data_IF_520395353934
#
_entry.id   IF_520395353934
#
_cell.length_a   1.000
_cell.length_b   1.000
_cell.length_c   1.000
_cell.angle_alpha   90.00
_cell.angle_beta   90.00
_cell.angle_gamma   90.00
#
_symmetry.space_group_name_H-M   'P 1'
#
loop_
_entity.id
_entity.type
_entity.pdbx_description
1 polymer ?
#
# COMPACT_ATOMS: atom_id res chain seq x y z
N UNK A 1 -1.57 13.66 9.25
CA UNK A 1 -0.63 13.37 7.56
C UNK A 1 -1.60 14.77 6.92
N UNK A 2 -0.74 15.48 6.10
CA UNK A 2 -1.31 16.83 5.17
C UNK A 2 -1.55 16.53 3.65
N UNK A 3 -2.03 17.06 3.07
CA UNK A 3 -2.54 17.51 1.63
C UNK A 3 -1.42 17.74 0.79
N UNK A 4 -0.62 18.66 1.44
CA UNK A 4 0.57 18.88 1.12
C UNK A 4 1.45 18.11 0.47
N UNK A 5 1.97 17.05 1.44
CA UNK A 5 2.23 16.00 1.42
C UNK A 5 2.32 14.69 0.34
N UNK A 6 0.78 14.66 0.34
CA UNK A 6 0.18 14.12 -0.94
C UNK A 6 0.32 14.36 -2.06
N UNK A 7 0.14 15.91 -2.46
CA UNK A 7 0.42 16.76 -3.45
C UNK A 7 1.50 16.25 -4.04
N UNK A 8 3.02 16.45 -2.89
CA UNK A 8 4.45 16.52 -3.20
C UNK A 8 4.71 14.96 -4.01
N UNK A 9 4.20 14.06 -3.71
CA UNK A 9 4.06 12.47 -3.60
C UNK A 9 3.21 12.66 -5.52
N UNK A 10 2.15 13.10 -5.50
CA UNK A 10 1.48 13.03 -6.92
C UNK A 10 2.28 13.79 -7.61
N UNK A 11 2.91 14.52 -7.12
CA UNK A 11 4.32 15.16 -8.88
C UNK A 11 5.38 14.78 -8.93
N UNK A 12 5.79 13.80 -7.87
CA UNK A 12 7.05 13.34 -8.47
C UNK A 12 6.94 11.74 -8.82
N UNK A 13 5.50 10.88 -8.75
CA UNK A 13 4.87 10.13 -9.60
C UNK A 13 4.30 10.46 -10.75
N UNK A 14 4.30 12.00 -10.89
CA UNK A 14 4.01 12.38 -12.39
C UNK A 14 5.31 12.11 -13.46
N UNK A 15 6.10 12.93 -12.28
CA UNK A 15 7.57 12.90 -13.51
C UNK A 15 8.06 11.45 -13.48
N UNK A 16 7.69 10.42 -12.56
CA UNK A 16 7.90 9.03 -13.42
C UNK A 16 6.67 8.14 -14.40
N UNK A 17 5.53 9.35 -14.59
CA UNK A 17 4.37 8.68 -15.12
C UNK A 17 3.58 7.87 -14.66
N UNK A 18 4.21 7.46 -13.12
CA UNK A 18 3.04 6.65 -11.77
C UNK A 18 1.38 6.93 -11.71
N UNK A 19 1.79 8.53 -11.46
CA UNK A 19 -0.03 9.01 -10.76
C UNK A 19 -0.06 10.38 -11.96
N UNK A 20 -1.05 10.80 -12.00
CA UNK A 20 -1.56 11.96 -12.97
C UNK A 20 -1.30 13.38 -11.94
N UNK A 21 -0.89 14.72 -12.20
CA UNK A 21 -0.73 15.19 -11.17
C UNK A 21 -1.88 16.15 -10.29
N UNK A 22 -2.19 17.08 -9.41
CA UNK A 22 -2.78 16.89 -8.89
C UNK A 22 -3.92 18.52 -9.60
N UNK A 23 -3.12 18.55 -10.39
CA UNK A 23 -4.18 19.44 -10.99
C UNK A 23 -4.88 18.96 -12.45
N UNK A 24 -4.28 17.80 -12.78
CA UNK A 24 -5.02 16.82 -13.84
C UNK A 24 -5.92 16.24 -12.95
N UNK A 25 -6.01 15.97 -11.86
CA UNK A 25 -6.86 14.81 -10.92
C UNK A 25 -8.46 15.94 -10.59
N UNK A 26 -7.91 17.22 -10.44
CA UNK A 26 -8.90 18.41 -10.86
C UNK A 26 -9.86 18.39 -11.79
N UNK A 27 -9.20 18.57 -13.04
CA UNK A 27 -9.10 18.94 -14.60
C UNK A 27 -8.86 17.43 -15.28
N UNK A 28 -9.54 16.62 -15.26
CA UNK A 28 -9.55 14.85 -15.90
C UNK A 28 -9.49 15.56 -17.33
N UNK A 29 -11.27 16.08 -17.98
CA UNK A 29 -11.45 16.07 -19.61
C UNK A 29 -10.34 17.05 -19.99
N UNK A 30 -9.38 17.64 -19.95
CA UNK A 30 -8.43 18.73 -20.48
C UNK A 30 -7.20 17.71 -21.09
N UNK A 31 -6.70 16.71 -20.30
CA UNK A 31 -5.52 16.40 -20.81
C UNK A 31 -5.37 14.61 -21.18
N UNK A 32 -5.60 14.85 -22.87
CA UNK A 32 -5.13 13.42 -23.38
C UNK A 32 -3.99 13.15 -23.31
N UNK A 33 -3.12 14.32 -23.02
CA UNK A 33 -0.99 14.03 -23.19
C UNK A 33 -1.37 13.18 -22.41
N UNK A 34 -1.48 12.99 -20.66
CA UNK A 34 -1.18 12.20 -19.83
C UNK A 34 -1.36 10.84 -20.67
N UNK A 35 -2.15 10.05 -21.12
CA UNK A 35 -2.66 8.72 -21.40
C UNK A 35 -1.46 8.10 -22.41
N UNK A 36 -1.00 9.68 -23.38
CA UNK A 36 0.35 8.98 -24.34
C UNK A 36 1.65 8.60 -23.79
N UNK A 37 2.12 10.26 -22.72
CA UNK A 37 2.94 9.57 -21.51
C UNK A 37 3.46 8.92 -20.72
N UNK A 38 1.69 7.98 -20.46
CA UNK A 38 1.90 6.70 -19.69
C UNK A 38 1.69 5.99 -20.49
N UNK A 39 1.63 5.73 -21.81
CA UNK A 39 1.93 4.58 -22.82
C UNK A 39 3.14 4.56 -23.14
N UNK A 40 4.23 5.73 -23.11
CA UNK A 40 5.50 5.74 -23.81
C UNK A 40 6.60 5.64 -22.34
N UNK A 41 5.92 5.69 -21.76
CA UNK A 41 7.00 4.89 -20.30
C UNK A 41 6.75 4.19 -20.28
N UNK A 42 5.37 3.08 -20.54
CA UNK A 42 5.11 1.66 -20.42
C UNK A 42 5.99 1.38 -21.63
N UNK A 43 6.31 1.48 -22.80
CA UNK A 43 6.99 1.44 -23.67
C UNK A 43 8.45 0.99 -23.03
N UNK A 44 8.82 2.20 -22.84
CA UNK A 44 9.93 2.29 -22.50
C UNK A 44 10.76 1.13 -21.10
N UNK A 45 9.67 1.21 -19.68
CA UNK A 45 9.54 0.74 -19.32
C UNK A 45 9.93 -1.39 -19.80
N UNK A 46 9.14 -1.45 -20.29
CA UNK A 46 9.38 -2.93 -21.52
C UNK A 46 10.26 -3.49 -21.99
N UNK A 47 10.89 -2.14 -23.01
CA UNK A 47 12.25 -1.93 -23.39
C UNK A 47 13.24 -2.13 -22.40
N UNK A 48 13.87 -1.11 -21.90
CA UNK A 48 14.70 -1.38 -20.86
C UNK A 48 14.67 -2.91 -20.06
N UNK A 49 13.37 -3.31 -19.76
CA UNK A 49 13.43 -4.54 -19.49
C UNK A 49 13.74 -5.42 -19.58
N UNK A 50 13.42 -6.33 -21.23
CA UNK A 50 13.91 -6.60 -21.93
C UNK A 50 15.54 -7.03 -21.96
N UNK A 51 15.60 -5.27 -22.09
CA UNK A 51 17.68 -4.87 -22.27
C UNK A 51 18.10 -5.92 -20.82
N UNK A 52 17.72 -5.70 -19.97
CA UNK A 52 18.00 -6.10 -18.44
C UNK A 52 18.01 -7.15 -18.43
N UNK A 53 17.07 -8.35 -19.00
CA UNK A 53 17.07 -9.79 -19.20
C UNK A 53 17.68 -10.24 -19.95
N UNK A 54 17.93 -9.54 -20.98
CA UNK A 54 19.55 -10.30 -21.92
C UNK A 54 20.45 -10.08 -21.50
N UNK A 55 20.78 -8.74 -21.03
CA UNK A 55 22.47 -9.14 -19.48
C UNK A 55 22.51 -9.76 -18.83
N UNK A 56 21.59 -10.36 -18.46
CA UNK A 56 21.08 -11.18 -17.13
C UNK A 56 21.13 -12.78 -17.45
N UNK A 57 21.00 -12.91 -18.94
CA UNK A 57 21.00 -14.30 -19.68
C UNK A 57 22.03 -14.77 -19.23
N UNK A 58 23.31 -14.48 -19.19
CA UNK A 58 24.67 -15.71 -18.59
C UNK A 58 24.71 -16.03 -17.23
N UNK A 59 24.14 -14.76 -16.36
CA UNK A 59 23.91 -15.46 -15.06
C UNK A 59 23.09 -16.48 -14.86
N UNK A 60 21.59 -16.80 -15.53
CA UNK A 60 20.19 -17.25 -15.30
C UNK A 60 20.75 -18.33 -16.19
N UNK A 61 21.33 -18.96 -16.84
CA UNK A 61 21.72 -20.29 -17.50
C UNK A 61 22.71 -20.53 -16.41
N UNK A 62 23.63 -20.00 -15.26
CA UNK A 62 24.17 -20.90 -14.56
C UNK A 62 23.24 -21.18 -13.11
N UNK A 63 21.96 -20.83 -13.29
CA UNK A 63 21.41 -21.10 -11.51
C UNK A 63 20.37 -22.38 -12.02
N UNK A 64 20.51 -22.74 -10.59
CA UNK A 64 19.54 -24.10 -10.41
C UNK A 64 18.10 -23.57 -11.10
N UNK A 65 16.65 -24.51 -11.56
CA UNK A 65 16.04 -24.56 -11.84
C UNK A 65 15.08 -23.58 -11.51
N UNK A 66 15.13 -24.01 -9.43
CA UNK A 66 14.11 -23.97 -8.68
C UNK A 66 14.43 -22.07 -8.51
N UNK A 67 15.80 -21.22 -8.46
CA UNK A 67 16.45 -20.35 -7.93
C UNK A 67 15.66 -19.52 -9.55
N UNK A 68 15.80 -20.02 -10.96
CA UNK A 68 15.88 -19.50 -11.90
C UNK A 68 13.89 -18.99 -12.17
N UNK A 69 13.67 -20.06 -11.59
CA UNK A 69 11.94 -19.69 -11.20
C UNK A 69 11.69 -18.67 -10.52
N UNK A 70 12.08 -18.71 -9.18
CA UNK A 70 11.83 -17.83 -8.27
C UNK A 70 12.45 -16.35 -8.94
N UNK A 71 13.60 -16.52 -9.23
CA UNK A 71 13.58 -15.19 -9.94
C UNK A 71 13.20 -14.54 -10.58
N UNK A 72 12.57 -15.00 -11.84
CA UNK A 72 11.63 -14.79 -12.73
C UNK A 72 10.98 -14.53 -12.35
N UNK A 73 9.70 -14.79 -11.38
CA UNK A 73 8.60 -14.44 -10.88
C UNK A 73 9.37 -12.84 -9.82
N UNK A 74 10.08 -12.58 -9.43
CA UNK A 74 10.82 -11.65 -8.65
C UNK A 74 10.77 -10.15 -10.15
N UNK A 75 11.26 -10.47 -10.99
CA UNK A 75 11.35 -9.55 -12.10
C UNK A 75 10.14 -9.56 -12.65
N UNK A 76 9.19 -10.51 -12.76
CA UNK A 76 8.14 -10.46 -13.60
C UNK A 76 6.78 -9.89 -12.42
N UNK A 77 6.77 -9.83 -11.10
CA UNK A 77 6.06 -9.20 -10.34
C UNK A 77 6.48 -7.65 -9.85
N UNK A 78 7.66 -7.40 -9.66
CA UNK A 78 8.63 -6.19 -10.17
C UNK A 78 8.02 -5.34 -11.06
N UNK A 79 7.95 -5.83 -12.38
CA UNK A 79 7.77 -5.09 -13.36
C UNK A 79 5.95 -5.02 -13.38
N UNK A 80 5.41 -5.64 -13.30
CA UNK A 80 3.82 -5.49 -13.20
C UNK A 80 3.15 -4.98 -12.19
N UNK A 81 3.91 -4.35 -10.79
CA UNK A 81 3.76 -3.55 -10.37
C UNK A 81 4.02 -2.15 -10.69
N UNK A 82 4.62 -1.78 -11.60
CA UNK A 82 5.37 -0.74 -12.20
C UNK A 82 4.17 -0.39 -13.40
N UNK A 83 4.09 -1.91 -14.16
CA UNK A 83 3.03 -1.31 -15.32
C UNK A 83 1.52 -1.18 -14.55
N UNK A 84 0.99 -2.36 -13.50
CA UNK A 84 -0.12 -2.07 -13.22
C UNK A 84 -0.34 -1.02 -12.56
N UNK A 85 0.38 0.07 -11.80
CA UNK A 85 0.74 1.38 -11.42
C UNK A 85 0.04 2.33 -12.34
N UNK A 86 0.77 2.67 -13.67
CA UNK A 86 0.90 3.27 -14.80
C UNK A 86 -0.70 3.29 -15.13
N UNK A 87 -0.74 1.81 -15.50
CA UNK A 87 -2.01 1.53 -16.07
C UNK A 87 -3.41 1.68 -15.44
N UNK A 88 -3.57 1.67 -14.26
CA UNK A 88 -4.52 1.91 -13.47
C UNK A 88 -4.67 3.47 -12.88
N UNK A 89 -3.69 4.35 -12.26
CA UNK A 89 -3.34 5.65 -12.16
C UNK A 89 -4.40 6.46 -13.70
N UNK A 90 -3.87 5.56 -14.64
CA UNK A 90 -3.95 6.50 -15.94
C UNK A 90 -5.51 6.50 -16.63
N UNK A 91 -6.19 5.02 -16.11
CA UNK A 91 -7.44 4.18 -16.46
C UNK A 91 -8.56 5.37 -15.26
N UNK A 92 -8.21 5.35 -13.98
CA UNK A 92 -9.03 5.17 -12.92
C UNK A 92 -8.67 6.82 -12.33
N UNK A 93 -8.41 8.13 -13.05
CA UNK A 93 -8.24 9.43 -12.67
C UNK A 93 -9.55 9.74 -11.87
N UNK A 94 -10.44 9.86 -12.31
CA UNK A 94 -11.69 10.11 -12.02
C UNK A 94 -11.91 9.77 -9.87
N UNK A 95 -11.40 8.35 -10.48
CA UNK A 95 -11.95 7.56 -9.05
C UNK A 95 -11.00 8.24 -7.96
N UNK A 96 -9.71 8.86 -8.52
CA UNK A 96 -8.50 9.24 -7.66
C UNK A 96 -9.29 10.81 -6.84
N UNK A 97 -9.78 11.48 -8.16
CA UNK A 97 -10.42 12.53 -7.68
C UNK A 97 -11.36 12.54 -6.87
N UNK A 98 -12.69 11.54 -6.66
CA UNK A 98 -13.33 11.24 -5.79
C UNK A 98 -12.98 10.95 -4.16
N UNK A 99 -11.58 10.11 -4.21
CA UNK A 99 -11.36 9.54 -3.15
C UNK A 99 -10.32 10.89 -2.65
N UNK A 100 -10.19 11.96 -3.17
CA UNK A 100 -9.42 13.13 -2.84
C UNK A 100 -10.29 14.19 -2.25
N UNK A 101 -11.65 14.31 -2.61
CA UNK A 101 -12.70 15.27 -2.22
C UNK A 101 -13.69 14.76 -1.45
N UNK A 102 -13.34 13.31 -0.97
CA UNK A 102 -14.06 12.31 -0.23
C UNK A 102 -13.65 12.58 1.36
N UNK A 103 -11.90 12.52 1.16
CA UNK A 103 -10.98 12.59 2.08
C UNK A 103 -11.24 14.13 2.57
N UNK A 104 -11.32 15.00 1.68
CA UNK A 104 -11.61 16.58 2.10
C UNK A 104 -12.31 16.80 2.90
N UNK A 105 -13.75 16.39 2.34
CA UNK A 105 -15.09 16.47 2.90
C UNK A 105 -15.14 16.25 4.05
N UNK A 106 -14.66 15.05 4.61
CA UNK A 106 -14.77 14.73 5.97
C UNK A 106 -14.39 15.61 6.84
N UNK A 107 -14.60 16.54 7.78
CA UNK A 107 -13.67 17.40 8.99
C UNK A 107 -12.71 16.85 9.77
N UNK A 108 -12.02 17.24 9.37
CA UNK A 108 -10.47 16.66 10.80
C UNK A 108 -10.97 16.85 11.53
N UNK A 109 -11.16 16.99 12.65
CA UNK A 109 -10.87 17.84 13.92
C UNK A 109 -9.32 17.64 14.87
N UNK A 110 -8.54 16.90 14.08
CA UNK A 110 -7.01 17.15 14.40
C UNK A 110 -6.64 17.96 13.79
N UNK A 111 -5.75 19.48 14.88
CA UNK A 111 -4.49 19.89 14.28
C UNK A 111 -3.44 18.83 15.02
N UNK A 112 -3.08 18.17 14.28
CA UNK A 112 -2.03 16.84 14.46
C UNK A 112 -0.99 17.45 14.00
N UNK A 113 -0.14 18.25 14.77
CA UNK A 113 1.41 18.81 14.45
C UNK A 113 2.48 18.01 13.42
N UNK A 114 1.83 16.98 12.44
CA UNK A 114 2.57 15.62 12.19
C UNK A 114 3.79 16.30 11.31
N UNK A 115 5.16 15.68 11.78
CA UNK A 115 5.90 16.36 11.22
C UNK A 115 6.20 15.90 9.72
N UNK A 116 5.17 17.17 8.47
CA UNK A 116 4.74 16.74 7.23
C UNK A 116 5.67 16.23 6.27
N UNK A 117 6.62 15.72 6.26
CA UNK A 117 7.77 15.35 5.54
C UNK A 117 9.10 14.98 6.23
N UNK A 118 9.03 14.52 7.07
CA UNK A 118 10.10 13.92 7.98
C UNK A 118 10.24 12.23 7.60
N UNK A 119 9.46 12.23 7.72
CA UNK A 119 8.95 10.41 7.20
C UNK A 119 9.31 10.08 5.82
N UNK A 120 8.99 10.90 4.84
CA UNK A 120 8.98 10.48 3.60
C UNK A 120 10.50 11.07 3.28
N UNK A 121 11.39 12.08 3.85
CA UNK A 121 12.47 12.12 3.80
C UNK A 121 13.59 11.15 4.62
N UNK A 122 13.18 10.27 5.49
CA UNK A 122 13.87 9.34 5.96
C UNK A 122 14.29 8.23 5.21
N UNK A 123 12.83 7.92 4.83
CA UNK A 123 12.37 6.38 3.81
C UNK A 123 12.89 6.83 2.65
N UNK A 124 13.42 8.19 1.99
CA UNK A 124 14.00 7.98 0.66
C UNK A 124 15.80 8.08 0.56
N UNK A 125 16.26 8.58 1.91
CA UNK A 125 17.67 8.59 2.62
C UNK A 125 17.70 7.31 2.83
N UNK A 126 16.94 6.31 3.43
CA UNK A 126 17.34 5.75 3.37
C UNK A 126 17.12 4.55 2.16
N UNK A 127 16.38 4.32 1.51
CA UNK A 127 16.48 3.88 -0.21
C UNK A 127 17.87 4.18 -0.50
N UNK A 128 17.84 5.42 -0.79
CA UNK A 128 19.04 5.75 -1.56
C UNK A 128 20.35 5.43 -0.87
N UNK A 129 20.89 5.37 0.52
CA UNK A 129 21.72 4.80 1.10
C UNK A 129 21.91 3.09 0.47
N UNK A 130 20.57 3.12 0.73
CA UNK A 130 21.08 1.27 0.29
C UNK A 130 21.19 0.45 -1.02
N UNK A 131 20.50 1.61 -2.14
CA UNK A 131 20.70 1.42 -3.78
C UNK A 131 22.02 1.95 -3.59
N UNK A 132 22.78 2.79 -2.79
CA UNK A 132 24.26 3.50 -3.26
C UNK A 132 25.42 2.30 -2.68
N UNK A 133 24.62 1.70 -1.51
CA UNK A 133 25.67 0.78 -0.94
C UNK A 133 25.50 -0.99 -2.04
N UNK A 134 24.39 -0.94 -2.40
CA UNK A 134 24.01 -2.14 -3.37
C UNK A 134 25.12 -2.06 -4.28
N UNK A 135 24.60 -0.45 -5.44
CA UNK A 135 25.48 -0.57 -6.53
C UNK A 135 27.12 -0.67 -5.99
N UNK A 136 27.91 0.05 -4.48
CA UNK A 136 28.77 -0.43 -4.22
C UNK A 136 29.75 -2.11 -4.46
N UNK A 137 28.98 -2.59 -3.80
CA UNK A 137 29.21 -3.90 -4.07
C UNK A 137 28.95 -4.77 -5.03
N UNK A 138 27.80 -4.39 -6.05
CA UNK A 138 27.68 -4.61 -7.37
C UNK A 138 28.97 -4.37 -8.46
N UNK A 139 29.21 -3.17 -8.28
CA UNK A 139 30.41 -2.50 -8.95
C UNK A 139 31.49 -3.46 -8.42
N UNK A 140 32.28 -3.54 -7.60
CA UNK A 140 33.49 -4.65 -7.23
C UNK A 140 33.29 -5.92 -7.19
N UNK A 141 31.97 -6.34 -7.81
CA UNK A 141 32.11 -7.83 -7.99
C UNK A 141 31.80 -7.96 -9.45
N UNK A 142 31.12 -7.10 -10.60
CA UNK A 142 30.72 -7.31 -11.50
C UNK A 142 31.20 -6.01 -12.79
N UNK A 143 32.00 -5.17 -11.97
CA UNK A 143 32.20 -3.77 -12.58
C UNK A 143 31.38 -3.21 -13.29
N UNK A 144 31.60 -2.41 -14.15
CA UNK A 144 30.28 -1.61 -14.99
C UNK A 144 29.05 -2.51 -15.85
N UNK A 145 29.15 -3.70 -15.74
CA UNK A 145 28.32 -4.48 -16.31
C UNK A 145 27.17 -4.86 -15.10
N UNK A 146 27.72 -4.51 -14.03
CA UNK A 146 26.66 -3.93 -12.97
C UNK A 146 25.59 -3.08 -13.51
N UNK A 147 25.26 -1.88 -13.80
CA UNK A 147 24.91 -1.02 -14.21
C UNK A 147 24.04 -1.19 -15.49
N UNK A 148 24.45 -2.27 -16.24
CA UNK A 148 23.93 -2.53 -17.23
C UNK A 148 22.94 -3.59 -17.02
N UNK A 149 22.71 -4.20 -16.21
CA UNK A 149 22.24 -5.31 -15.83
C UNK A 149 21.04 -4.81 -14.55
N UNK A 150 21.38 -3.99 -13.94
CA UNK A 150 20.68 -3.54 -12.56
C UNK A 150 20.27 -2.13 -12.61
N UNK A 151 20.17 -1.30 -13.76
CA UNK A 151 19.96 0.47 -13.26
C UNK A 151 18.67 0.33 -13.39
N UNK A 152 17.69 -0.56 -14.51
CA UNK A 152 16.28 -0.26 -14.51
C UNK A 152 15.51 -0.93 -13.59
N UNK A 153 15.88 -1.85 -12.76
CA UNK A 153 15.55 -2.53 -11.85
C UNK A 153 15.42 -0.87 -10.71
N UNK A 154 16.61 -0.55 -10.43
CA UNK A 154 16.44 0.54 -9.38
C UNK A 154 15.34 1.24 -9.84
N UNK A 155 15.27 1.79 -11.14
CA UNK A 155 13.46 2.53 -11.09
C UNK A 155 12.54 2.06 -11.20
N UNK A 156 12.32 0.65 -11.36
CA UNK A 156 10.88 0.17 -10.93
C UNK A 156 11.17 -0.36 -9.40
N UNK A 157 12.21 -0.36 -8.45
CA UNK A 157 12.02 -0.12 -7.25
C UNK A 157 11.70 1.55 -6.09
N UNK A 158 12.35 2.00 -6.92
CA UNK A 158 11.36 3.17 -6.53
C UNK A 158 10.17 3.32 -7.18
N UNK A 159 10.07 3.24 -7.88
CA UNK A 159 8.68 3.27 -8.54
C UNK A 159 7.53 2.63 -7.40
N UNK A 160 7.82 1.54 -7.05
CA UNK A 160 7.15 0.72 -5.98
C UNK A 160 7.52 1.46 -4.38
N UNK A 161 8.54 1.83 -4.39
CA UNK A 161 8.60 2.81 -2.90
C UNK A 161 7.64 3.71 -2.93
N UNK A 162 7.88 5.32 -4.22
CA UNK A 162 6.76 6.09 -4.40
C UNK A 162 5.08 5.50 -4.24
N UNK A 163 5.22 4.21 -4.93
CA UNK A 163 3.48 3.98 -4.69
C UNK A 163 2.61 3.88 -3.55
N UNK A 164 3.72 2.55 -2.64
CA UNK A 164 3.75 2.10 -1.78
C UNK A 164 3.60 3.22 -0.30
N UNK A 165 4.30 4.57 -0.79
CA UNK A 165 4.14 5.34 0.15
C UNK A 165 2.91 6.50 -0.16
N UNK A 166 2.30 6.85 -1.31
CA UNK A 166 1.28 7.18 -1.63
C UNK A 166 0.16 6.14 -0.77
N UNK A 167 0.07 5.06 -0.42
CA UNK A 167 -1.11 4.05 0.08
C UNK A 167 -1.21 3.87 1.29
N UNK A 168 0.19 4.15 1.85
CA UNK A 168 0.16 4.17 3.43
C UNK A 168 -0.18 5.98 3.52
N UNK A 169 -0.03 6.27 2.85
CA UNK A 169 -0.16 8.30 3.37
C UNK A 169 -1.94 8.04 3.16
N UNK A 170 -2.49 7.59 2.13
CA UNK A 170 -3.96 7.81 2.16
C UNK A 170 -4.75 6.53 3.02
N UNK A 171 -3.61 5.70 3.52
CA UNK A 171 -4.22 4.72 4.95
C UNK A 171 -4.41 5.68 5.96
N UNK A 172 -2.97 6.01 6.36
CA UNK A 172 -3.19 7.49 7.49
C UNK A 172 -4.46 8.31 7.61
N UNK A 173 -4.62 8.85 6.11
CA UNK A 173 -5.54 10.13 6.39
C UNK A 173 -6.65 9.35 6.43
N UNK A 174 -7.63 8.26 5.55
CA UNK A 174 -8.53 7.65 6.35
C UNK A 174 -9.07 7.28 7.73
N UNK A 175 -7.74 6.62 8.81
CA UNK A 175 -7.36 6.36 9.78
C UNK A 175 -7.91 7.49 10.54
N UNK A 176 -7.12 8.73 10.70
CA UNK A 176 -7.57 9.68 10.93
C UNK A 176 -8.92 10.33 10.92
N UNK A 177 -9.81 9.94 9.58
CA UNK A 177 -10.98 10.26 9.58
C UNK A 177 -11.76 9.13 10.49
N UNK A 178 -11.86 8.03 10.06
CA UNK A 178 -12.45 7.14 11.38
C UNK A 178 -12.27 7.58 12.25
N UNK A 179 -10.90 7.72 12.96
CA UNK A 179 -11.14 8.19 14.52
C UNK A 179 -11.69 9.33 14.93
N UNK A 180 -11.59 10.29 13.95
CA UNK A 180 -12.41 11.52 14.39
C UNK A 180 -13.85 11.27 14.50
N UNK A 181 -14.34 10.84 13.26
CA UNK A 181 -15.85 10.03 13.24
C UNK A 181 -16.48 9.70 14.46
N UNK A 182 -15.16 8.13 15.19
CA UNK A 182 -15.30 7.77 16.11
C UNK A 182 -15.36 8.48 17.32
N UNK A 183 -14.64 9.37 17.60
CA UNK A 183 -14.12 10.48 18.65
C UNK A 183 -15.88 11.39 18.82
N UNK A 184 -16.33 11.72 17.48
CA UNK A 184 -17.48 13.05 17.70
C UNK A 184 -18.68 11.97 18.22
N UNK A 185 -18.46 10.86 17.60
CA UNK A 185 -20.09 10.02 18.17
C UNK A 185 -19.68 9.42 19.57
N UNK A 186 -18.18 9.30 20.28
CA UNK A 186 -17.64 9.39 21.88
C UNK A 186 -18.59 10.62 22.45
N UNK A 187 -17.75 11.65 22.25
CA UNK A 187 -18.48 13.10 22.97
C UNK A 187 -19.73 13.26 22.22
N UNK A 188 -20.81 12.87 21.73
CA UNK A 188 -22.11 12.79 21.55
C UNK A 188 -22.82 11.86 22.67
N UNK A 189 -22.35 10.46 22.47
CA UNK A 189 -22.56 9.87 23.60
C UNK A 189 -22.32 10.41 25.10
N UNK A 190 -21.10 11.00 25.38
CA UNK A 190 -20.89 11.33 26.63
C UNK A 190 -22.06 12.58 27.35
N UNK A 191 -22.28 13.72 26.16
CA UNK A 191 -23.68 14.19 26.41
C UNK A 191 -24.12 13.74 26.56
N UNK A 192 -25.21 12.63 26.14
CA UNK A 192 -26.00 12.19 26.63
C UNK A 192 -26.33 11.28 28.00
N UNK A 193 -25.16 11.32 28.23
CA UNK A 193 -24.87 10.31 29.72
C UNK A 193 -25.15 11.78 30.85
N UNK A 194 -24.64 13.12 30.20
CA UNK A 194 -24.61 13.77 31.39
C UNK A 194 -25.98 14.85 31.45
N UNK A 195 -26.66 14.54 30.03
CA UNK A 195 -27.75 15.88 30.19
C UNK A 195 -28.89 15.28 29.80
N UNK A 196 -30.22 15.22 30.62
CA UNK A 196 -31.32 14.89 29.66
C UNK A 196 -31.09 15.36 28.86
N UNK A 197 -31.67 14.87 27.12
CA UNK A 197 -31.58 15.14 26.36
C UNK A 197 -31.65 16.45 25.81
N UNK A 198 -30.86 17.11 24.81
CA UNK A 198 -31.19 18.52 24.62
C UNK A 198 -31.55 18.29 23.18
N UNK A 199 -33.00 19.56 23.00
CA UNK A 199 -33.47 19.55 22.32
C UNK A 199 -32.96 19.80 20.73
N UNK A 200 -31.93 20.04 20.53
CA UNK A 200 -30.86 20.58 19.32
C UNK A 200 -30.31 19.20 19.08
N UNK A 201 -30.65 17.70 19.48
CA UNK A 201 -29.96 16.59 18.72
C UNK A 201 -29.09 16.44 17.40
N UNK A 202 -28.40 17.05 16.73
CA UNK A 202 -27.65 16.69 15.55
C UNK A 202 -28.06 15.53 14.84
N UNK A 203 -28.33 15.80 13.67
CA UNK A 203 -28.89 14.70 13.15
C UNK A 203 -28.44 13.79 12.53
N UNK A 204 -28.36 12.15 13.03
CA UNK A 204 -27.36 10.74 13.14
C UNK A 204 -27.17 10.31 11.24
N UNK A 205 -27.84 11.19 10.60
CA UNK A 205 -27.70 11.44 9.21
C UNK A 205 -26.66 11.85 8.53
N UNK A 206 -26.00 12.99 9.34
CA UNK A 206 -24.36 13.48 9.23
C UNK A 206 -23.20 12.23 9.26
N UNK A 207 -23.97 11.42 10.59
CA UNK A 207 -22.46 10.56 11.03
C UNK A 207 -22.23 9.73 9.63
N UNK A 208 -23.53 8.63 9.48
CA UNK A 208 -24.54 7.83 7.74
C UNK A 208 -23.52 8.72 7.28
N UNK A 209 -23.61 9.83 6.34
CA UNK A 209 -23.14 10.11 5.35
C UNK A 209 -21.46 10.39 5.49
N UNK A 210 -20.90 10.92 6.45
CA UNK A 210 -19.51 10.94 6.16
C UNK A 210 -19.15 9.22 6.77
N UNK A 211 -19.96 8.38 7.38
CA UNK A 211 -19.15 6.90 7.43
C UNK A 211 -19.23 6.23 6.04
N UNK A 212 -20.04 6.50 4.87
CA UNK A 212 -20.44 5.43 3.70
C UNK A 212 -19.69 6.25 2.87
N UNK A 213 -19.14 7.74 2.83
CA UNK A 213 -18.20 8.53 2.36
C UNK A 213 -16.91 7.93 2.20
N UNK A 214 -16.45 7.94 3.43
CA UNK A 214 -15.14 6.65 3.92
C UNK A 214 -15.13 5.40 3.42
N UNK A 215 -16.32 4.78 3.51
CA UNK A 215 -16.30 3.61 2.90
C UNK A 215 -16.41 3.59 1.13
N UNK A 216 -16.65 4.39 0.47
CA UNK A 216 -16.63 4.58 -1.03
C UNK A 216 -15.10 4.85 -0.88
N UNK A 217 -14.60 5.57 -0.35
CA UNK A 217 -13.05 6.01 -0.30
C UNK A 217 -12.57 4.59 -0.30
N UNK A 218 -12.48 4.26 0.50
CA UNK A 218 -11.85 2.55 0.73
C UNK A 218 -12.28 1.73 -0.28
N UNK A 219 -13.12 1.35 -1.21
CA UNK A 219 -13.39 0.75 -2.33
C UNK A 219 -12.67 1.66 -3.31
N UNK A 220 -12.88 3.00 -3.61
CA UNK A 220 -11.63 3.30 -4.67
C UNK A 220 -10.06 3.03 -4.77
N UNK A 221 -9.86 2.96 -2.91
CA UNK A 221 -8.55 2.69 -2.66
C UNK A 221 -8.25 1.14 -3.06
N UNK A 222 -8.94 -0.11 -2.98
CA UNK A 222 -8.65 -1.27 -3.45
C UNK A 222 -9.10 -1.31 -4.94
N UNK A 223 -9.67 -0.42 -5.64
CA UNK A 223 -9.56 -0.55 -7.08
C UNK A 223 -8.39 0.19 -7.46
N UNK A 224 -7.84 1.32 -7.10
CA UNK A 224 -6.81 1.48 -7.40
C UNK A 224 -5.29 0.87 -7.35
N UNK A 225 -5.20 0.62 -5.78
CA UNK A 225 -3.91 -0.37 -4.92
C UNK A 225 -4.30 -1.75 -5.22
N UNK A 226 -5.49 -2.15 -5.31
CA UNK A 226 -5.83 -3.59 -5.43
C UNK A 226 -4.51 -4.49 -5.87
N UNK A 227 -4.56 -4.22 -7.27
CA UNK A 227 -3.34 -4.50 -8.14
C UNK A 227 -1.75 -4.65 -7.74
N UNK A 228 -0.93 -3.60 -7.78
CA UNK A 228 0.11 -2.74 -6.80
C UNK A 228 0.04 -3.56 -5.86
N UNK A 229 -0.61 -3.51 -4.96
CA UNK A 229 -0.46 -4.38 -3.62
C UNK A 229 -0.22 -5.73 -3.39
N UNK A 230 -1.29 -6.51 -4.21
CA UNK A 230 -1.10 -7.89 -5.24
C UNK A 230 0.47 -7.94 -5.09
N UNK A 231 0.94 -7.30 -6.17
CA UNK A 231 2.18 -7.69 -6.89
C UNK A 231 3.08 -7.04 -5.86
N UNK A 232 3.28 -6.38 -5.05
CA UNK A 232 4.23 -6.10 -4.11
C UNK A 232 4.26 -6.74 -2.84
N UNK A 233 3.20 -7.61 -2.21
CA UNK A 233 2.78 -8.89 -1.94
C UNK A 233 3.95 -10.43 -2.19
N UNK A 234 3.74 -10.64 -3.70
CA UNK A 234 4.24 -11.36 -4.25
C UNK A 234 5.64 -11.12 -4.35
N UNK A 235 6.09 -9.76 -4.55
CA UNK A 235 7.47 -9.33 -4.73
C UNK A 235 8.23 -9.83 -3.70
N UNK A 236 7.63 -9.42 -2.75
CA UNK A 236 8.72 -9.49 -1.28
C UNK A 236 8.45 -10.60 -1.01
N UNK A 237 7.71 -11.53 -1.25
CA UNK A 237 7.70 -12.75 -0.99
C UNK A 237 8.68 -13.86 -1.63
N UNK A 238 8.99 -13.79 -3.17
CA UNK A 238 9.65 -14.27 -3.70
C UNK A 238 11.22 -13.23 -3.64
N UNK A 239 11.25 -12.65 -3.06
CA UNK A 239 12.00 -11.85 -3.36
C UNK A 239 12.87 -12.48 -1.85
N UNK A 240 12.07 -12.47 -0.71
CA UNK A 240 12.38 -13.31 0.67
C UNK A 240 13.07 -14.66 0.42
N UNK A 241 12.13 -15.67 -0.67
CA UNK A 241 12.28 -16.59 -0.85
C UNK A 241 13.91 -16.81 -1.74
N UNK A 242 14.53 -15.57 -2.59
CA UNK A 242 15.83 -15.74 -3.36
C UNK A 242 16.50 -15.78 -2.33
N UNK A 243 16.67 -14.84 -1.57
CA UNK A 243 17.59 -14.12 -0.29
C UNK A 243 17.66 -15.40 0.35
N UNK A 244 16.52 -16.26 0.81
CA UNK A 244 16.78 -17.26 1.58
C UNK A 244 17.40 -18.30 1.32
N UNK A 245 17.09 -18.75 0.19
CA UNK A 245 17.41 -19.92 -0.64
C UNK A 245 19.45 -19.44 -0.37
N UNK A 246 19.21 -18.13 -1.10
CA UNK A 246 20.99 -17.81 -0.88
C UNK A 246 21.62 -18.15 0.53
N UNK A 247 21.12 -17.55 1.52
CA UNK A 247 21.29 -17.89 2.95
C UNK A 247 21.85 -19.37 3.28
N UNK A 248 20.98 -20.34 2.83
CA UNK A 248 21.26 -21.60 3.20
C UNK A 248 22.12 -22.50 2.29
N UNK A 249 21.79 -21.85 1.07
CA UNK A 249 22.79 -23.18 -0.47
C UNK A 249 24.09 -22.08 -0.23
N UNK A 250 24.64 -21.21 0.33
CA UNK A 250 25.84 -21.04 0.74
C UNK A 250 26.71 -20.85 1.49
N UNK A 251 26.55 -22.29 2.07
CA UNK A 251 27.53 -22.65 3.07
C UNK A 251 28.53 -21.96 3.48
N UNK A 252 29.32 -21.00 2.61
CA UNK A 252 30.41 -20.40 3.03
C UNK A 252 29.65 -18.63 3.32
N UNK A 253 28.57 -17.92 3.60
CA UNK A 253 28.80 -16.74 3.48
C UNK A 253 29.04 -16.02 4.90
N UNK A 254 29.62 -15.01 5.07
CA UNK A 254 30.62 -14.56 5.97
C UNK A 254 29.38 -13.81 6.82
N UNK A 255 29.14 -13.40 8.22
CA UNK A 255 28.47 -13.00 9.08
C UNK A 255 27.65 -11.74 8.56
N UNK A 256 28.56 -11.02 7.90
CA UNK A 256 28.21 -9.89 7.39
C UNK A 256 27.07 -9.89 6.41
N UNK A 257 27.54 -10.72 5.65
CA UNK A 257 26.85 -11.14 4.26
C UNK A 257 25.45 -11.55 4.74
N UNK A 258 25.37 -12.26 5.67
CA UNK A 258 24.05 -12.77 6.51
C UNK A 258 23.19 -11.52 6.59
N UNK A 259 23.74 -11.12 7.44
CA UNK A 259 23.44 -10.06 8.37
C UNK A 259 22.92 -9.20 7.34
N UNK A 260 23.31 -8.71 6.57
CA UNK A 260 23.31 -7.80 4.99
C UNK A 260 21.82 -8.63 4.59
N UNK A 261 21.24 -9.52 4.14
CA UNK A 261 20.35 -9.96 3.25
C UNK A 261 19.23 -9.75 4.41
N UNK A 262 19.75 -10.20 5.78
CA UNK A 262 18.61 -9.83 6.67
C UNK A 262 17.66 -8.67 6.55
N UNK A 263 19.00 -7.33 6.87
CA UNK A 263 18.66 -6.02 6.69
C UNK A 263 17.62 -6.19 5.47
N UNK A 264 18.03 -6.44 4.27
CA UNK A 264 17.71 -6.37 3.12
C UNK A 264 16.09 -7.24 3.25
N UNK A 265 15.76 -8.18 3.67
CA UNK A 265 14.31 -8.77 3.97
C UNK A 265 13.46 -7.84 4.41
N UNK A 266 14.20 -7.70 5.85
CA UNK A 266 13.51 -6.53 7.00
C UNK A 266 12.96 -5.20 5.73
N UNK A 267 13.85 -4.80 5.63
CA UNK A 267 13.18 -3.58 4.72
C UNK A 267 12.31 -3.43 3.67
N UNK A 268 11.92 -5.09 2.81
CA UNK A 268 11.19 -5.24 1.79
C UNK A 268 10.00 -5.25 2.32
N UNK A 269 9.80 -6.34 3.57
CA UNK A 269 8.70 -6.32 4.46
C UNK A 269 7.60 -5.44 4.88
N UNK A 270 9.39 -4.54 5.76
CA UNK A 270 8.69 -2.90 6.28
C UNK A 270 7.53 -2.29 5.65
N UNK A 271 7.88 -2.22 4.36
CA UNK A 271 6.53 -1.22 3.75
C UNK A 271 5.37 -1.70 3.63
N UNK A 272 5.14 -3.55 3.38
CA UNK A 272 4.27 -4.42 3.26
C UNK A 272 3.42 -4.31 4.55
N UNK A 273 4.12 -4.92 5.99
CA UNK A 273 3.87 -5.01 7.11
C UNK A 273 2.66 -3.92 7.30
N UNK A 274 3.77 -2.50 7.26
CA UNK A 274 3.00 -1.25 8.18
C UNK A 274 1.58 -1.09 7.21
N UNK A 275 1.52 -1.48 5.69
CA UNK A 275 0.60 -0.94 5.29
C UNK A 275 -0.35 -2.16 5.30
N UNK A 276 -0.11 -3.14 5.66
CA UNK A 276 -1.28 -4.48 6.34
C UNK A 276 -2.02 -3.94 7.27
N UNK A 277 -1.15 -3.24 8.61
CA UNK A 277 -1.64 -2.94 10.03
C UNK A 277 -2.30 -1.71 9.51
N UNK A 278 -2.45 -0.67 9.08
CA UNK A 278 -3.03 0.50 8.54
C UNK A 278 -4.28 0.09 8.37
N UNK A 279 -4.13 -1.33 7.15
CA UNK A 279 -5.64 -1.52 6.50
C UNK A 279 -6.37 -1.73 7.34
N UNK A 280 -5.60 -3.08 8.75
CA UNK A 280 -6.50 -3.58 9.53
C UNK A 280 -6.94 -2.89 10.75
N UNK A 281 -6.12 -1.80 11.21
CA UNK A 281 -6.64 -0.43 12.36
C UNK A 281 -7.78 0.58 11.75
N UNK A 282 -7.79 0.65 10.22
CA UNK A 282 -8.95 1.07 9.81
C UNK A 282 -9.95 0.48 9.63
N UNK A 283 -9.95 -1.07 9.27
CA UNK A 283 -11.21 -1.88 9.46
C UNK A 283 -11.10 -2.06 11.10
N UNK A 284 -10.71 -1.74 12.01
CA UNK A 284 -11.07 -1.89 13.66
C UNK A 284 -11.42 -0.14 13.62
N UNK A 285 -11.33 0.65 13.70
CA UNK A 285 -11.69 1.99 13.90
C UNK A 285 -13.08 1.92 13.26
N UNK A 286 -13.33 1.41 12.05
CA UNK A 286 -14.52 1.39 11.38
C UNK A 286 -15.84 0.85 11.92
N UNK A 287 -15.05 -0.49 12.74
CA UNK A 287 -16.27 -1.36 14.06
C UNK A 287 -16.13 -0.47 15.06
N UNK A 288 -14.99 -0.02 15.90
CA UNK A 288 -15.45 0.80 17.07
C UNK A 288 -16.76 2.09 16.37
N UNK A 289 -16.54 2.35 15.52
CA UNK A 289 -17.86 3.53 14.97
C UNK A 289 -18.90 2.48 15.19
N UNK A 290 -19.37 1.39 14.36
CA UNK A 290 -20.39 0.78 14.21
C UNK A 290 -20.51 0.74 15.76
N UNK A 291 -19.67 -0.18 16.72
CA UNK A 291 -20.26 -0.04 18.23
C UNK A 291 -20.67 0.58 18.83
N UNK A 292 -19.40 1.72 18.94
CA UNK A 292 -20.48 2.89 19.27
C UNK A 292 -21.85 3.68 18.96
N UNK A 293 -22.11 3.27 17.44
CA UNK A 293 -23.69 3.76 16.84
C UNK A 293 -24.43 3.08 17.71
N UNK A 294 -24.31 1.55 17.64
CA UNK A 294 -25.02 0.69 18.56
C UNK A 294 -25.16 0.79 19.64
N UNK A 295 -24.24 1.79 20.35
CA UNK A 295 -24.70 1.78 22.09
C UNK A 295 -25.58 3.30 21.91
N UNK A 296 -25.37 4.36 21.06
CA UNK A 296 -26.41 5.54 20.87
C UNK A 296 -27.47 5.45 20.11
N UNK A 297 -27.75 4.28 19.50
CA UNK A 297 -28.96 3.60 19.05
C UNK A 297 -29.88 3.62 20.27
N UNK A 298 -29.36 2.72 21.22
CA UNK A 298 -29.72 1.80 22.58
C UNK A 298 -30.60 2.76 23.74
N UNK A 299 -29.71 4.14 23.28
CA UNK A 299 -29.89 5.49 24.29
C UNK A 299 -31.41 6.09 23.91
N UNK A 300 -31.13 6.72 22.11
CA UNK A 300 -32.26 7.05 21.46
C UNK A 300 -33.32 6.36 21.44
N UNK A 301 -33.35 4.62 21.36
CA UNK A 301 -34.23 4.04 21.19
C UNK A 301 -35.36 3.72 22.35
N UNK A 302 -34.85 4.16 23.64
CA UNK A 302 -35.59 4.35 24.78
C UNK A 302 -37.01 5.05 25.15
N UNK A 303 -36.79 6.41 23.91
CA UNK A 303 -37.52 7.67 23.84
C UNK A 303 -38.19 7.58 22.46
N UNK A 304 -37.75 6.69 21.65
CA UNK A 304 -38.69 6.99 20.18
C UNK A 304 -38.34 5.37 19.59
N UNK A 305 -39.40 4.68 19.13
CA UNK A 305 -39.12 3.48 18.18
C UNK A 305 -38.81 3.76 16.67
N UNK A 306 -38.11 4.70 16.58
CA UNK A 306 -37.58 5.31 15.24
C UNK A 306 -37.11 4.25 14.37
N UNK A 307 -38.02 3.56 13.13
CA UNK A 307 -37.47 2.45 11.86
C UNK A 307 -36.34 3.29 11.17
N UNK A 308 -36.20 4.54 11.95
CA UNK A 308 -34.95 5.53 10.91
C UNK A 308 -33.98 4.51 11.12
N UNK A 309 -33.65 4.85 12.46
CA UNK A 309 -32.36 4.34 13.54
C UNK A 309 -32.24 2.83 12.98
N UNK A 310 -32.73 2.28 12.99
CA UNK A 310 -32.51 0.54 12.13
C UNK A 310 -31.63 0.70 10.77
N UNK A 311 -32.43 1.42 10.08
CA UNK A 311 -32.14 1.35 8.71
C UNK A 311 -31.01 1.78 9.13
N UNK A 312 -30.65 3.06 9.93
CA UNK A 312 -29.08 3.40 10.48
C UNK A 312 -28.28 2.92 10.50
N UNK A 313 -28.12 2.07 11.30
CA UNK A 313 -27.43 1.06 11.66
C UNK A 313 -27.13 -0.09 10.50
N UNK A 314 -28.56 -0.49 10.11
CA UNK A 314 -28.39 -1.81 8.71
C UNK A 314 -27.10 -1.12 8.02
N UNK A 315 -27.25 0.44 7.75
CA UNK A 315 -26.08 0.89 6.66
C UNK A 315 -24.58 1.01 7.27
N UNK A 316 -24.88 1.05 8.40
CA UNK A 316 -23.24 1.26 8.81
C UNK A 316 -22.84 -0.01 8.91
N UNK A 317 -23.40 -1.31 9.27
CA UNK A 317 -23.20 -2.59 9.26
C UNK A 317 -22.92 -3.03 7.90
N UNK A 318 -23.62 -2.68 6.99
CA UNK A 318 -23.21 -2.98 5.51
C UNK A 318 -22.06 -2.26 4.85
N UNK A 319 -21.88 -1.37 5.11
CA UNK A 319 -20.98 -0.59 5.06
C UNK A 319 -19.30 -0.60 5.44
N UNK A 320 -19.66 -1.41 6.67
CA UNK A 320 -18.06 -1.59 7.01
C UNK A 320 -16.76 -1.76 5.97
N UNK A 321 -15.85 -0.65 6.38
CA UNK A 321 -14.34 -0.52 5.57
C UNK A 321 -13.79 -2.14 5.70
N UNK A 322 -13.50 -2.55 4.28
CA UNK A 322 -12.95 -3.79 4.12
C UNK A 322 -12.06 -3.90 3.06
N UNK A 323 -10.17 -3.81 3.24
CA UNK A 323 -9.13 -3.74 2.12
C UNK A 323 -8.69 -5.10 1.41
N UNK A 324 -8.67 -5.53 0.47
CA UNK A 324 -8.77 -6.43 -1.09
C UNK A 324 -7.80 -5.78 -1.73
N UNK A 325 -6.48 -6.98 -1.80
CA UNK A 325 -5.83 -7.06 -2.87
C UNK A 325 -6.43 -7.54 -3.91
N UNK A 326 -6.93 -7.25 -5.10
CA UNK A 326 -7.70 -7.24 -6.02
C UNK A 326 -8.28 -8.39 -6.26
N UNK A 327 -9.34 -7.97 -5.32
CA UNK A 327 -10.70 -9.23 -4.49
C UNK A 327 -9.79 -10.97 -4.31
N UNK A 328 -8.70 -11.43 -4.95
CA UNK A 328 -8.33 -12.44 -4.28
C UNK A 328 -8.00 -12.96 -2.82
N UNK A 329 -7.96 -11.89 -1.97
CA UNK A 329 -7.50 -11.66 -0.90
C UNK A 329 -8.10 -10.59 0.58
N UNK A 330 -7.95 -10.79 1.48
CA UNK A 330 -8.74 -9.79 2.41
C UNK A 330 -7.34 -9.20 3.13
N UNK A 331 -7.39 -7.95 3.24
CA UNK A 331 -5.86 -7.57 3.69
C UNK A 331 -6.25 -6.85 5.16
N UNK A 332 -5.30 -7.60 5.84
CA UNK A 332 -5.84 -8.20 7.46
C UNK A 332 -4.42 -8.65 8.52
N UNK A 333 -4.36 -8.49 9.52
CA UNK A 333 -2.96 -8.90 10.34
C UNK A 333 -2.74 -10.42 10.04
N UNK A 334 -3.81 -11.06 9.73
CA UNK A 334 -3.80 -13.07 9.58
C UNK A 334 -3.18 -12.96 8.16
N UNK A 335 -3.13 -12.45 7.42
CA UNK A 335 -2.57 -12.51 5.88
C UNK A 335 -0.98 -12.38 6.27
N UNK A 336 -0.26 -11.81 7.11
CA UNK A 336 0.96 -11.86 7.69
C UNK A 336 1.59 -13.43 7.99
N UNK A 337 0.78 -13.70 8.88
CA UNK A 337 0.96 -15.16 9.18
C UNK A 337 1.13 -16.17 8.38
N UNK A 338 0.01 -16.05 6.93
CA UNK A 338 -0.36 -16.53 5.92
C UNK A 338 1.07 -17.05 4.93
N UNK A 339 1.34 -15.22 5.04
CA UNK A 339 2.72 -15.37 4.13
C UNK A 339 3.65 -16.00 4.83
N UNK A 340 4.20 -15.64 5.91
CA UNK A 340 5.01 -16.34 6.64
C UNK A 340 5.06 -17.74 6.57
N UNK A 341 3.90 -18.71 6.93
CA UNK A 341 3.79 -20.13 6.42
C UNK A 341 4.19 -20.23 5.16
N UNK A 342 3.61 -20.20 4.09
CA UNK A 342 4.11 -20.03 2.61
C UNK A 342 5.76 -20.20 2.39
N UNK A 343 5.90 -19.09 2.90
CA UNK A 343 7.52 -18.91 2.81
C UNK A 343 8.05 -20.32 3.56
N UNK A 344 7.78 -20.41 4.78
CA UNK A 344 8.49 -21.52 5.42
C UNK A 344 8.11 -22.70 4.53
N UNK A 345 7.23 -23.05 4.38
CA UNK A 345 6.88 -23.99 3.54
C UNK A 345 7.72 -24.84 2.12
N UNK A 346 7.61 -23.36 1.52
CA UNK A 346 8.95 -23.48 0.66
C UNK A 346 10.33 -23.97 0.71
N UNK A 347 10.82 -22.74 1.81
CA UNK A 347 12.17 -22.93 1.96
C UNK A 347 12.47 -24.43 3.03
N UNK A 348 11.41 -24.96 3.64
CA UNK A 348 11.58 -26.78 3.81
C UNK A 348 11.63 -27.55 2.64
N UNK A 349 10.87 -26.87 1.75
CA UNK A 349 11.12 -27.66 0.23
C UNK A 349 12.13 -27.63 -0.28
N UNK A 350 12.90 -26.33 -0.02
CA UNK A 350 14.10 -25.94 -0.87
C UNK A 350 15.41 -26.47 -0.73
N UNK A 351 15.70 -26.73 0.81
CA UNK A 351 16.31 -27.35 1.56
C UNK A 351 16.04 -28.71 1.34
N UNK A 352 14.90 -29.50 1.09
CA UNK A 352 15.09 -30.97 1.03
C UNK A 352 15.61 -31.48 -0.35
N UNK A 353 15.47 -30.15 -1.42
CA UNK A 353 16.23 -30.80 -2.88
C UNK A 353 17.07 -30.74 -3.05
N UNK A 354 18.37 -29.72 -1.79
CA UNK A 354 19.58 -29.86 -1.92
C UNK A 354 20.05 -31.30 -0.78
N UNK A 355 19.42 -31.51 0.32
CA UNK A 355 20.05 -32.24 0.84
C UNK A 355 19.86 -33.73 -0.06
N UNK A 356 19.30 -33.97 -0.84
CA UNK A 356 18.81 -35.08 -1.34
C UNK A 356 20.06 -35.26 -2.87
N UNK A 357 21.25 -34.10 -3.38
CA UNK A 357 21.77 -33.97 -3.66
C UNK A 357 23.20 -34.09 -3.36
#
# INVERSE_FOLDING_TARGET
MSFKLLRLLLRIGKLLALTPSYSEINFPSRNKSGKKYGLLMVAFLTFAQAISIVYRLPIYVKMSPMRLTTEFFVDCTLYLISISTIVVFQSKKDLLKTLVDDLKTVKNFGNVKDNRYGHFISVNIFFWCYQLHTTYVGLGALGLEFLKQYAIEYILLYNELIVNFIFFILLKMLLSRYKTLTTRLQNRLDLLEETEVPNNFTNPYEIKKDFCRLKEAVDVINAIFGWPFLFTTAYASFQTLVYLQGIIVYKKMTFNATLYLFVVIFWQYTCVLVNIFLCDDVTKEGRKCLDKSYTFAKYVFVETKSKQMQMFLVTLRDNLPQFSAARFFRINRTTICSFFKVILTFVIVMVQFQVAK
#
